data_IF_242719871056
#
_entry.id   IF_242719871056
#
_cell.length_a   1.000
_cell.length_b   1.000
_cell.length_c   1.000
_cell.angle_alpha   90.00
_cell.angle_beta   90.00
_cell.angle_gamma   90.00
#
_symmetry.space_group_name_H-M   'P 1'
#
loop_
_entity.id
_entity.type
_entity.pdbx_description
1 polymer ?
#
# COMPACT_ATOMS: atom_id res chain seq x y z
N UNK A 1 11.16 54.46 14.05
CA UNK A 1 11.35 53.00 14.90
C UNK A 1 12.57 52.71 13.78
N UNK A 2 14.03 52.13 14.52
CA UNK A 2 14.68 50.98 13.37
C UNK A 2 14.15 49.60 13.82
N UNK A 3 14.51 49.49 12.68
CA UNK A 3 14.04 48.14 12.42
C UNK A 3 15.36 47.35 12.35
N UNK A 4 15.71 46.28 13.17
CA UNK A 4 17.65 45.60 13.19
C UNK A 4 17.70 44.84 11.91
N UNK A 5 18.73 45.50 11.50
CA UNK A 5 18.98 44.72 10.49
C UNK A 5 19.70 43.25 10.76
N UNK A 6 19.04 41.94 10.31
CA UNK A 6 19.72 40.90 10.75
C UNK A 6 21.05 40.70 10.40
N UNK A 7 22.04 40.29 11.06
CA UNK A 7 23.09 40.06 10.87
C UNK A 7 23.84 38.97 10.08
N UNK A 8 24.69 39.22 9.27
CA UNK A 8 25.28 38.45 7.94
C UNK A 8 25.35 36.91 8.65
N UNK A 9 25.87 36.72 9.84
CA UNK A 9 25.66 35.39 10.83
C UNK A 9 24.55 34.96 11.15
N UNK A 10 23.28 35.55 11.26
CA UNK A 10 22.09 34.92 11.19
C UNK A 10 21.66 34.68 10.02
N UNK A 11 21.76 35.43 9.25
CA UNK A 11 21.42 34.57 7.47
C UNK A 11 22.13 33.41 7.55
N UNK A 12 23.41 33.58 7.34
CA UNK A 12 24.39 32.22 7.29
C UNK A 12 23.81 30.85 8.68
N UNK A 13 23.21 31.12 9.75
CA UNK A 13 23.07 30.65 10.44
C UNK A 13 21.74 29.82 9.83
N UNK A 14 20.51 30.89 9.18
CA UNK A 14 19.21 30.40 8.92
C UNK A 14 19.51 29.52 7.46
N UNK A 15 20.15 29.87 6.68
CA UNK A 15 20.82 28.89 5.44
C UNK A 15 21.70 27.79 5.71
N UNK A 16 22.07 28.09 7.14
CA UNK A 16 22.50 26.47 7.54
C UNK A 16 21.59 25.41 8.35
N UNK A 17 20.47 26.23 8.78
CA UNK A 17 19.89 25.08 9.53
C UNK A 17 18.65 24.96 8.11
N UNK A 18 18.03 26.31 7.19
CA UNK A 18 17.63 25.17 6.38
C UNK A 18 18.08 24.37 5.29
N UNK A 19 19.65 24.46 5.25
CA UNK A 19 20.31 22.99 4.48
C UNK A 19 20.41 21.84 5.06
N UNK A 20 20.47 21.89 6.52
CA UNK A 20 20.67 20.66 7.28
C UNK A 20 18.80 20.81 7.38
N UNK A 21 18.45 21.20 7.36
CA UNK A 21 16.60 20.83 7.11
C UNK A 21 16.32 20.01 6.00
N UNK A 22 16.91 20.46 4.83
CA UNK A 22 16.96 20.07 3.35
C UNK A 22 17.66 18.33 3.07
N UNK A 23 18.68 18.62 4.07
CA UNK A 23 19.72 17.09 3.90
C UNK A 23 19.03 16.06 5.06
N UNK A 24 17.80 16.22 5.42
CA UNK A 24 17.11 15.35 6.52
C UNK A 24 16.53 14.37 5.32
N UNK A 25 16.65 12.73 5.08
CA UNK A 25 15.44 12.04 4.22
C UNK A 25 13.80 12.46 4.83
N UNK A 26 12.76 12.99 4.55
CA UNK A 26 11.28 12.51 4.93
C UNK A 26 11.02 11.78 5.63
N UNK A 27 10.45 11.65 6.81
CA UNK A 27 10.07 10.72 7.08
C UNK A 27 9.06 9.97 6.81
N UNK A 28 8.74 8.65 6.28
CA UNK A 28 8.06 8.31 5.61
C UNK A 28 6.77 7.24 6.59
N UNK A 29 5.47 7.85 5.89
CA UNK A 29 4.15 6.85 7.38
C UNK A 29 3.52 6.38 5.87
N UNK A 30 3.62 4.82 5.78
CA UNK A 30 2.91 4.31 4.48
C UNK A 30 1.51 3.39 4.77
N UNK A 31 0.66 3.99 3.84
CA UNK A 31 -0.16 2.80 4.17
C UNK A 31 -0.49 2.19 2.85
N UNK A 32 -0.32 0.62 2.37
CA UNK A 32 -0.12 0.25 1.01
C UNK A 32 -1.69 -0.40 0.84
N UNK A 33 -2.70 -0.16 1.60
CA UNK A 33 -4.00 -0.49 0.91
C UNK A 33 -5.11 -0.07 1.90
N UNK A 34 -5.61 0.88 0.36
CA UNK A 34 -6.72 2.28 0.86
C UNK A 34 -7.95 1.69 0.46
N UNK A 35 -9.47 0.98 0.60
CA UNK A 35 -10.49 1.28 -0.09
C UNK A 35 -11.62 2.19 -0.84
N UNK A 36 -10.63 3.47 0.05
CA UNK A 36 -11.64 4.72 0.07
C UNK A 36 -12.14 5.23 -1.42
N UNK A 37 -11.56 4.58 -2.01
CA UNK A 37 -12.34 5.14 -3.38
C UNK A 37 -13.55 4.16 -4.24
N UNK A 38 -13.81 3.26 -3.40
CA UNK A 38 -14.94 2.71 -3.41
C UNK A 38 -16.19 3.43 -2.47
N UNK A 39 -15.99 3.57 -1.59
CA UNK A 39 -16.41 4.56 -0.48
C UNK A 39 -16.88 6.04 -0.82
N UNK A 40 -16.09 6.52 -1.67
CA UNK A 40 -16.49 7.54 -2.15
C UNK A 40 -17.49 7.85 -3.57
N UNK A 41 -16.93 6.63 -4.27
CA UNK A 41 -17.97 6.34 -5.50
C UNK A 41 -18.93 5.98 -5.59
N UNK A 42 -19.56 4.98 -4.09
CA UNK A 42 -20.38 4.54 -4.00
C UNK A 42 -21.72 5.50 -2.86
N UNK A 43 -20.88 6.43 -2.23
CA UNK A 43 -21.26 7.40 -1.44
C UNK A 43 -21.44 9.18 -1.79
N UNK A 44 -20.83 9.04 -2.78
CA UNK A 44 -20.62 10.18 -3.23
C UNK A 44 -19.93 11.19 -1.83
N UNK A 45 -19.29 10.66 -0.90
CA UNK A 45 -18.15 11.15 0.10
C UNK A 45 -16.54 11.99 -0.66
N UNK A 46 -16.13 12.79 0.34
CA UNK A 46 -14.79 13.48 -0.38
C UNK A 46 -14.11 13.32 0.53
N UNK A 47 -12.77 13.00 0.02
CA UNK A 47 -11.84 12.34 0.74
C UNK A 47 -10.97 13.34 2.25
N UNK A 48 -11.73 14.90 2.26
CA UNK A 48 -11.63 15.77 3.54
C UNK A 48 -12.54 15.79 4.47
N UNK A 49 -13.55 14.80 3.79
CA UNK A 49 -15.17 14.78 4.66
C UNK A 49 -14.77 14.51 6.56
N UNK A 50 -15.31 15.33 7.49
CA UNK A 50 -15.07 14.66 8.71
C UNK A 50 -15.31 13.61 9.53
N UNK A 51 -16.47 12.87 8.47
CA UNK A 51 -16.71 11.39 9.48
C UNK A 51 -17.57 10.58 8.20
N UNK A 52 -17.57 9.34 8.17
CA UNK A 52 -17.78 8.21 7.21
C UNK A 52 -17.01 7.47 6.24
N UNK A 53 -15.91 8.13 6.08
CA UNK A 53 -14.45 7.51 6.06
C UNK A 53 -13.76 6.82 7.74
N UNK A 54 -13.24 5.71 7.17
CA UNK A 54 -11.85 5.39 8.06
C UNK A 54 -10.53 5.42 7.95
N UNK A 55 -10.63 5.75 6.67
CA UNK A 55 -8.79 6.92 5.95
C UNK A 55 -9.21 8.10 5.22
N UNK A 56 -10.11 9.05 6.02
CA UNK A 56 -9.84 10.30 5.21
C UNK A 56 -9.00 11.15 5.55
N UNK A 57 -8.53 12.18 4.68
CA UNK A 57 -7.34 13.25 4.79
C UNK A 57 -6.93 13.59 6.24
N UNK A 58 -8.50 14.09 7.02
CA UNK A 58 -7.97 14.41 8.15
C UNK A 58 -7.38 13.33 8.97
N UNK A 59 -8.24 12.17 8.85
CA UNK A 59 -7.78 11.21 10.02
C UNK A 59 -6.11 10.51 9.52
N UNK A 60 -5.74 10.45 8.25
CA UNK A 60 -4.70 9.63 7.92
C UNK A 60 -3.17 11.06 8.48
N UNK A 61 -3.46 12.42 8.22
CA UNK A 61 -2.75 13.62 8.87
C UNK A 61 -2.42 13.86 10.44
N UNK A 62 -4.10 12.98 11.30
CA UNK A 62 -3.60 12.58 12.71
C UNK A 62 -3.04 11.80 12.94
N UNK A 63 -3.06 10.90 12.23
CA UNK A 63 -1.96 9.28 12.10
C UNK A 63 -0.76 9.71 11.92
N UNK A 64 -0.11 10.68 10.88
CA UNK A 64 0.84 11.38 10.50
C UNK A 64 1.22 10.26 9.16
N UNK A 65 0.35 9.96 8.60
CA UNK A 65 0.79 8.76 7.34
C UNK A 65 0.54 9.72 6.03
N UNK A 66 1.81 9.57 5.34
CA UNK A 66 1.67 10.72 3.95
C UNK A 66 1.91 9.86 3.08
N UNK A 67 2.16 8.80 2.66
CA UNK A 67 2.25 8.01 1.57
C UNK A 67 0.85 6.98 1.86
N UNK A 68 0.07 6.76 0.91
CA UNK A 68 -1.02 6.25 0.67
C UNK A 68 -1.30 5.27 -0.76
N UNK A 69 -1.72 4.29 -0.26
CA UNK A 69 -1.88 3.41 -1.93
C UNK A 69 -3.68 3.30 -2.06
N UNK A 70 -4.21 4.41 -2.57
CA UNK A 70 -5.53 4.18 -3.55
C UNK A 70 -6.08 3.03 -4.31
N UNK A 71 -7.13 2.34 -3.51
CA UNK A 71 -6.83 0.98 -4.83
C UNK A 71 -8.15 1.12 -5.60
N UNK A 72 -8.06 0.27 -6.55
CA UNK A 72 -9.38 0.45 -7.54
C UNK A 72 -10.00 -1.10 -7.65
N UNK A 73 -10.37 -1.43 -6.95
CA UNK A 73 -11.42 -3.03 -6.20
C UNK A 73 -12.59 -2.99 -7.36
N UNK A 74 -12.77 -3.34 -8.56
CA UNK A 74 -13.77 -3.24 -9.25
C UNK A 74 -14.84 -4.80 -8.98
N UNK A 75 -15.46 -4.70 -7.69
CA UNK A 75 -16.32 -6.33 -7.18
C UNK A 75 -17.16 -6.86 -8.47
N UNK A 76 -17.00 -8.32 -8.30
CA UNK A 76 -17.34 -9.77 -8.54
C UNK A 76 -18.61 -9.11 -9.60
N UNK A 77 -19.68 -8.69 -8.86
CA UNK A 77 -20.83 -8.31 -10.10
C UNK A 77 -21.12 -6.98 -10.54
N UNK A 78 -20.06 -6.54 -11.15
CA UNK A 78 -19.45 -5.42 -11.53
C UNK A 78 -19.32 -5.36 -13.36
N UNK A 79 -19.19 -4.11 -14.10
CA UNK A 79 -18.33 -3.93 -15.22
C UNK A 79 -17.16 -3.85 -15.00
N UNK A 80 -16.33 -4.60 -14.82
CA UNK A 80 -15.15 -4.27 -14.20
C UNK A 80 -14.33 -3.64 -14.74
N UNK A 81 -13.94 -3.38 -16.07
CA UNK A 81 -13.47 -2.27 -16.52
C UNK A 81 -13.51 -1.07 -16.18
N UNK A 82 -15.21 -1.05 -16.52
CA UNK A 82 -16.00 0.50 -16.23
C UNK A 82 -15.86 0.62 -15.06
N UNK A 83 -16.34 -0.26 -14.24
CA UNK A 83 -15.86 0.16 -12.34
C UNK A 83 -14.63 0.55 -12.25
N UNK A 84 -13.39 -0.14 -12.62
CA UNK A 84 -12.16 0.31 -12.36
C UNK A 84 -12.08 1.88 -12.91
N UNK A 85 -12.41 1.98 -14.44
CA UNK A 85 -12.08 3.69 -14.77
C UNK A 85 -13.07 4.81 -13.88
N UNK A 86 -14.37 4.26 -13.28
CA UNK A 86 -15.27 5.49 -12.51
C UNK A 86 -13.82 5.46 -10.99
N UNK A 87 -13.61 4.75 -10.82
CA UNK A 87 -12.97 4.35 -9.24
C UNK A 87 -11.57 5.37 -9.40
N UNK A 88 -10.91 5.64 -10.84
CA UNK A 88 -9.90 6.02 -11.28
C UNK A 88 -10.46 7.42 -10.60
N UNK A 89 -11.64 7.70 -12.07
CA UNK A 89 -11.59 8.92 -12.06
C UNK A 89 -12.64 9.68 -11.01
N UNK A 90 -13.09 9.30 -10.32
CA UNK A 90 -13.70 9.73 -8.47
C UNK A 90 -12.14 9.88 -8.00
N UNK A 91 -10.92 9.58 -7.99
CA UNK A 91 -9.34 9.93 -7.55
C UNK A 91 -8.98 10.83 -7.83
N UNK A 92 -8.87 10.94 -9.22
CA UNK A 92 -8.32 11.86 -10.15
C UNK A 92 -9.25 13.32 -9.32
N UNK A 93 -10.23 13.44 -9.50
CA UNK A 93 -11.19 14.07 -9.30
C UNK A 93 -10.38 14.68 -7.59
N UNK A 94 -10.52 14.26 -6.85
CA UNK A 94 -10.38 14.18 -5.21
C UNK A 94 -8.94 14.26 -4.83
N UNK A 95 -8.04 14.43 -5.91
CA UNK A 95 -6.61 14.99 -5.86
C UNK A 95 -6.78 16.33 -6.64
N UNK A 96 -7.46 16.54 -7.72
CA UNK A 96 -7.27 17.70 -8.15
C UNK A 96 -8.03 18.99 -7.11
N UNK A 97 -8.84 18.50 -6.47
CA UNK A 97 -9.97 19.44 -5.44
C UNK A 97 -8.99 19.20 -3.96
N UNK A 98 -8.70 18.16 -3.51
CA UNK A 98 -7.94 18.46 -1.98
C UNK A 98 -6.18 18.92 -1.84
N UNK A 99 -5.75 20.11 -1.87
CA UNK A 99 -5.03 20.35 -1.81
C UNK A 99 -3.59 19.64 -0.83
N UNK A 100 -4.20 19.24 -0.19
CA UNK A 100 -3.22 18.61 0.79
C UNK A 100 -3.02 16.75 0.27
N UNK A 101 -3.49 16.68 -1.17
CA UNK A 101 -3.24 15.32 -1.76
C UNK A 101 -2.52 15.95 -2.95
N UNK A 102 -1.48 14.41 -3.27
CA UNK A 102 -0.41 14.85 -4.78
C UNK A 102 -0.51 13.57 -5.23
N UNK A 103 -1.05 13.10 -6.45
CA UNK A 103 -0.56 12.22 -7.43
C UNK A 103 1.18 11.59 -7.42
N UNK A 104 1.38 10.93 -6.82
CA UNK A 104 2.81 9.98 -6.69
C UNK A 104 2.90 9.03 -8.06
N UNK A 105 4.26 9.29 -8.85
CA UNK A 105 4.08 8.11 -9.75
C UNK A 105 5.68 7.21 -9.70
N UNK A 106 6.44 8.54 -9.00
CA UNK A 106 7.67 7.89 -8.26
C UNK A 106 7.74 8.06 -6.69
N UNK A 107 9.30 7.32 -6.59
CA UNK A 107 9.40 7.91 -5.34
C UNK A 107 9.45 8.80 -5.05
N UNK A 108 10.86 9.79 -6.07
CA UNK A 108 10.97 11.37 -5.75
C UNK A 108 10.04 12.09 -5.83
N UNK A 109 8.97 12.08 -6.93
CA UNK A 109 7.48 12.76 -6.23
C UNK A 109 6.63 12.45 -4.97
N UNK A 110 6.96 11.17 -4.13
CA UNK A 110 6.21 10.78 -3.13
C UNK A 110 7.24 11.34 -2.34
N UNK A 111 8.66 11.69 -2.23
CA UNK A 111 9.13 12.51 -1.71
C UNK A 111 9.46 13.63 -1.34
N UNK A 112 8.96 14.59 -2.73
CA UNK A 112 9.16 15.82 -2.66
C UNK A 112 7.29 16.21 -2.20
N UNK A 113 6.68 15.72 -2.38
CA UNK A 113 4.94 15.87 -1.98
C UNK A 113 4.83 15.73 0.24
N UNK A 114 5.66 14.89 0.19
CA UNK A 114 6.05 14.70 2.49
C UNK A 114 6.80 15.82 2.50
N UNK A 115 7.65 16.44 1.85
CA UNK A 115 8.75 17.38 2.43
C UNK A 115 7.92 18.75 2.17
N UNK A 116 6.87 18.75 1.30
CA UNK A 116 6.02 19.93 1.22
C UNK A 116 4.66 19.60 2.60
N UNK A 117 4.70 18.47 3.03
CA UNK A 117 3.02 18.31 4.38
C UNK A 117 2.18 18.30 3.60
N UNK A 118 2.35 17.65 2.33
CA UNK A 118 1.14 16.63 1.61
C UNK A 118 0.98 15.43 1.74
N UNK A 119 0.40 14.48 1.21
CA UNK A 119 0.09 13.32 1.18
C UNK A 119 0.33 12.96 -0.28
N UNK A 120 1.47 11.73 -0.30
CA UNK A 120 1.29 11.53 -1.58
C UNK A 120 0.33 10.26 -2.00
N UNK A 121 -0.30 10.12 -2.97
CA UNK A 121 -1.41 9.53 -3.29
C UNK A 121 -0.32 8.35 -4.75
N UNK A 122 -0.55 6.94 -4.38
CA UNK A 122 -0.79 5.85 -5.40
C UNK A 122 -1.47 5.15 -5.49
N UNK A 123 -1.76 4.84 -6.80
CA UNK A 123 -3.27 4.17 -7.59
C UNK A 123 -2.54 2.98 -7.69
N UNK A 124 -3.36 2.00 -6.76
CA UNK A 124 -3.23 0.14 -7.54
C UNK A 124 -4.48 0.15 -7.63
N UNK A 125 -4.13 -1.41 -8.52
CA UNK A 125 -5.74 -1.89 -9.26
C UNK A 125 -5.46 -3.58 -8.17
N UNK A 126 -6.79 -3.67 -7.65
CA UNK A 126 -7.07 -4.93 -6.79
C UNK A 126 -7.71 -5.82 -8.04
N UNK A 127 -6.99 -7.02 -8.35
CA UNK A 127 -7.16 -7.77 -9.36
C UNK A 127 -7.10 -7.44 -10.89
N UNK A 128 -6.68 -7.96 -11.36
CA UNK A 128 -6.43 -8.04 -13.01
C UNK A 128 -7.14 -8.19 -14.29
N UNK A 129 -8.19 -8.80 -13.19
CA UNK A 129 -9.99 -8.66 -14.37
C UNK A 129 -10.72 -7.05 -14.14
N UNK A 130 -9.89 -5.88 -13.63
CA UNK A 130 -10.17 -4.53 -13.72
C UNK A 130 -9.94 -4.11 -15.47
N UNK A 131 -8.96 -4.76 -15.83
CA UNK A 131 -8.54 -4.88 -17.28
C UNK A 131 -9.77 -5.22 -18.18
N UNK A 132 -10.67 -5.68 -17.81
CA UNK A 132 -11.74 -6.65 -18.72
C UNK A 132 -11.71 -8.02 -18.88
N UNK A 133 -12.54 -8.38 -19.70
CA UNK A 133 -12.72 -9.55 -20.51
C UNK A 133 -12.25 -9.96 -21.58
N UNK A 134 -12.37 -8.89 -22.44
CA UNK A 134 -11.83 -8.66 -24.08
C UNK A 134 -10.14 -8.96 -24.50
N UNK A 135 -10.22 -8.94 -25.19
CA UNK A 135 -8.45 -8.91 -25.91
C UNK A 135 -7.37 -7.73 -25.59
N UNK A 136 -8.33 -6.36 -25.70
CA UNK A 136 -7.46 -5.43 -25.86
C UNK A 136 -7.33 -5.30 -24.35
N UNK A 137 -7.15 -5.72 -23.87
CA UNK A 137 -6.21 -5.51 -21.54
C UNK A 137 -5.25 -5.14 -21.80
N UNK A 138 -4.02 -5.45 -22.50
CA UNK A 138 -2.99 -4.74 -22.68
C UNK A 138 -3.00 -3.19 -23.08
N UNK A 139 -3.72 -2.94 -23.82
CA UNK A 139 -4.17 -1.45 -23.71
C UNK A 139 -4.85 -0.67 -22.99
N UNK A 140 -5.61 -1.66 -22.12
CA UNK A 140 -6.12 -0.67 -21.02
C UNK A 140 -5.77 -0.73 -19.95
N UNK A 141 -3.83 -1.63 -19.37
CA UNK A 141 -3.47 -1.67 -18.93
C UNK A 141 -2.74 -0.29 -19.07
N UNK A 142 -2.08 0.19 -20.16
CA UNK A 142 -1.69 1.32 -20.81
C UNK A 142 -2.27 2.60 -20.71
N UNK A 143 -3.74 2.35 -20.43
CA UNK A 143 -4.41 3.53 -19.98
C UNK A 143 -4.59 3.71 -18.82
N UNK A 144 -4.13 2.97 -17.72
CA UNK A 144 -4.38 3.01 -15.96
C UNK A 144 -3.08 3.45 -15.83
N UNK A 145 -1.72 2.70 -16.25
CA UNK A 145 -0.79 3.29 -16.33
C UNK A 145 -0.30 4.83 -16.30
N UNK A 146 -0.70 5.64 -18.03
CA UNK A 146 -0.73 6.59 -18.20
C UNK A 146 -1.09 7.66 -17.41
N UNK A 147 -2.11 7.07 -16.50
CA UNK A 147 -2.92 8.07 -15.33
C UNK A 147 -2.53 7.90 -14.11
N UNK A 148 -1.83 6.78 -14.03
CA UNK A 148 -0.98 7.12 -12.89
C UNK A 148 -0.74 5.71 -12.05
N UNK A 149 -1.82 4.21 -12.76
CA UNK A 149 -1.14 3.19 -12.34
C UNK A 149 0.31 2.89 -11.68
N UNK A 150 0.34 2.29 -10.93
CA UNK A 150 1.67 2.05 -10.38
C UNK A 150 1.83 0.81 -9.46
N UNK A 151 1.33 0.47 -8.62
CA UNK A 151 0.75 -1.25 -8.51
C UNK A 151 -0.46 -2.16 -9.12
N UNK A 152 0.04 -3.37 -9.01
CA UNK A 152 -1.17 -4.41 -9.92
C UNK A 152 -1.26 -5.44 -9.13
N UNK A 153 -2.33 -5.76 -8.43
CA UNK A 153 -3.01 -6.56 -7.87
C UNK A 153 -3.70 -7.96 -8.98
N UNK A 154 -2.69 -8.81 -8.92
CA UNK A 154 -3.13 -9.79 -10.44
C UNK A 154 -4.20 -10.20 -10.00
N UNK A 155 -5.06 -10.90 -8.98
CA UNK A 155 -6.22 -11.78 -8.50
C UNK A 155 -7.21 -10.70 -7.41
N UNK A 156 -8.07 -10.67 -7.25
CA UNK A 156 -9.29 -10.61 -5.97
C UNK A 156 -9.26 -12.10 -5.52
N UNK A 157 -10.39 -12.02 -4.68
CA UNK A 157 -11.24 -13.15 -3.95
C UNK A 157 -11.54 -14.37 -4.70
N UNK A 158 -11.01 -13.85 -6.11
CA UNK A 158 -11.42 -15.46 -6.98
C UNK A 158 -10.75 -15.30 -8.44
N UNK A 159 -10.33 -16.41 -9.05
CA UNK A 159 -9.60 -16.92 -10.02
C UNK A 159 -10.06 -15.82 -11.17
N UNK A 160 -9.42 -15.44 -11.42
CA UNK A 160 -9.43 -14.42 -13.15
C UNK A 160 -9.00 -15.01 -14.40
N UNK A 161 -9.07 -14.71 -15.58
CA UNK A 161 -8.33 -15.13 -16.77
C UNK A 161 -6.68 -14.82 -16.99
N UNK A 162 -5.92 -14.30 -15.85
CA UNK A 162 -4.42 -13.96 -15.29
C UNK A 162 -3.76 -15.06 -14.26
N UNK A 163 -4.78 -15.17 -13.12
CA UNK A 163 -4.32 -16.00 -12.69
C UNK A 163 -5.18 -16.63 -11.38
N UNK A 164 -5.13 -18.29 -10.77
CA UNK A 164 -5.48 -18.50 -9.96
C UNK A 164 -5.59 -17.50 -8.12
N UNK A 165 -6.50 -17.67 -7.57
CA UNK A 165 -6.94 -16.87 -6.25
C UNK A 165 -6.80 -17.66 -5.00
N UNK A 166 -6.52 -17.18 -4.20
CA UNK A 166 -6.88 -18.03 -2.88
C UNK A 166 -8.06 -18.51 -2.08
N UNK A 167 -8.80 -17.27 -2.69
CA UNK A 167 -10.02 -17.35 -2.31
C UNK A 167 -11.07 -18.07 -3.21
N UNK A 168 -10.66 -18.97 -4.38
CA UNK A 168 -10.98 -20.37 -4.89
C UNK A 168 -10.40 -21.61 -4.93
N UNK A 169 -9.18 -21.36 -4.17
CA UNK A 169 -8.33 -22.74 -4.18
C UNK A 169 -7.31 -22.49 -5.83
N UNK A 170 -7.55 -22.15 -6.91
CA UNK A 170 -7.18 -21.89 -8.07
C UNK A 170 -5.53 -21.85 -8.47
N UNK A 171 -5.86 -22.39 -9.78
CA UNK A 171 -4.01 -22.42 -10.14
C UNK A 171 -3.26 -21.87 -10.18
N UNK A 172 -2.12 -21.53 -10.58
CA UNK A 172 -0.94 -20.51 -11.22
C UNK A 172 -1.21 -19.19 -11.98
N UNK A 173 -0.49 -18.68 -12.41
CA UNK A 173 0.05 -17.49 -13.82
C UNK A 173 -1.20 -18.53 -15.00
N UNK A 174 -1.78 -18.17 -15.47
CA UNK A 174 -2.14 -18.69 -17.03
C UNK A 174 -0.99 -17.82 -18.06
N UNK A 175 -1.42 -18.34 -19.31
CA UNK A 175 -0.45 -17.66 -20.30
C UNK A 175 -0.36 -16.10 -20.26
N UNK A 176 -1.94 -15.30 -20.38
CA UNK A 176 -2.55 -14.38 -20.04
C UNK A 176 -1.51 -13.58 -19.17
N UNK A 177 -1.79 -14.20 -17.61
CA UNK A 177 -0.84 -13.85 -16.91
C UNK A 177 0.41 -13.58 -16.62
N UNK A 178 1.21 -14.93 -17.47
CA UNK A 178 2.61 -14.42 -17.54
C UNK A 178 2.78 -13.11 -18.49
N UNK A 179 1.78 -12.64 -19.55
CA UNK A 179 2.12 -11.67 -20.18
C UNK A 179 1.88 -10.31 -19.34
N UNK A 180 0.79 -10.36 -19.19
CA UNK A 180 0.75 -8.87 -17.96
C UNK A 180 1.79 -9.17 -16.94
N UNK A 181 2.67 -9.95 -16.39
CA UNK A 181 3.48 -9.88 -15.17
C UNK A 181 4.53 -9.33 -16.24
N UNK A 182 5.11 -9.97 -17.57
CA UNK A 182 5.83 -9.36 -18.16
C UNK A 182 6.06 -7.88 -18.40
N UNK A 183 4.30 -7.67 -18.73
CA UNK A 183 4.32 -5.81 -18.89
C UNK A 183 4.78 -4.89 -18.08
N UNK A 184 3.76 -5.76 -16.92
CA UNK A 184 4.36 -4.91 -15.64
C UNK A 184 5.13 -4.44 -15.01
N UNK A 185 6.24 -5.48 -15.43
CA UNK A 185 7.86 -5.52 -15.20
C UNK A 185 8.32 -4.74 -15.77
N UNK A 186 7.91 -4.69 -17.06
CA UNK A 186 8.84 -3.65 -18.37
C UNK A 186 8.57 -2.06 -17.95
N UNK A 187 7.12 -1.90 -17.86
CA UNK A 187 6.61 -0.59 -16.93
C UNK A 187 7.05 -0.20 -15.57
N UNK A 188 7.82 -1.05 -14.72
CA UNK A 188 7.87 -1.04 -13.74
C UNK A 188 6.64 -1.01 -12.93
N UNK A 189 5.71 -1.43 -12.57
CA UNK A 189 4.35 -1.33 -12.09
C UNK A 189 4.84 -2.78 -10.85
N UNK A 190 4.51 -2.32 -9.76
CA UNK A 190 4.82 -3.56 -8.77
C UNK A 190 3.84 -4.29 -8.57
N UNK A 191 3.96 -5.71 -8.65
CA UNK A 191 3.17 -6.58 -8.40
C UNK A 191 2.69 -6.78 -7.05
N UNK A 192 1.49 -7.00 -7.13
CA UNK A 192 1.19 -7.33 -5.80
C UNK A 192 0.09 -8.64 -5.80
N UNK A 193 0.59 -9.43 -4.58
CA UNK A 193 0.48 -10.70 -4.60
C UNK A 193 -0.92 -11.18 -3.37
N UNK A 194 -1.35 -10.08 -2.95
CA UNK A 194 -2.64 -10.08 -2.11
C UNK A 194 -3.88 -10.82 -3.02
N UNK A 195 -4.30 -11.66 -2.35
CA UNK A 195 -5.34 -12.21 -2.82
C UNK A 195 -5.15 -13.24 -3.73
N UNK A 196 -3.60 -13.92 -4.30
CA UNK A 196 -3.37 -14.52 -5.16
C UNK A 196 -3.14 -15.81 -4.65
N UNK A 197 -3.21 -17.17 -5.74
CA UNK A 197 -3.10 -18.34 -5.11
C UNK A 197 -1.95 -18.27 -4.71
N UNK A 198 -1.20 -19.49 -3.58
CA UNK A 198 0.05 -20.01 -3.21
C UNK A 198 0.83 -19.98 -4.35
N UNK A 199 0.47 -20.85 -5.20
CA UNK A 199 1.34 -21.12 -6.87
C UNK A 199 1.69 -19.90 -7.84
N UNK A 200 0.32 -18.82 -7.48
CA UNK A 200 0.42 -17.52 -7.94
C UNK A 200 1.65 -16.61 -7.51
N UNK A 201 1.53 -16.79 -6.26
CA UNK A 201 2.61 -16.31 -5.55
C UNK A 201 3.56 -16.52 -6.20
N UNK A 202 4.07 -17.74 -5.75
CA UNK A 202 5.66 -18.07 -5.71
C UNK A 202 6.25 -18.24 -7.49
N UNK A 203 5.38 -18.22 -8.60
CA UNK A 203 5.44 -18.37 -9.74
C UNK A 203 5.82 -16.64 -10.25
N UNK A 204 4.57 -15.42 -9.33
CA UNK A 204 5.90 -14.49 -9.69
C UNK A 204 6.92 -14.05 -8.70
N UNK A 205 7.15 -14.55 -7.48
CA UNK A 205 8.13 -14.33 -6.80
C UNK A 205 9.29 -14.27 -7.39
N UNK A 206 9.62 -15.88 -7.44
CA UNK A 206 10.83 -16.59 -8.29
C UNK A 206 11.11 -16.23 -9.45
N UNK A 207 12.97 -16.10 -9.41
CA UNK A 207 13.61 -15.22 -10.01
C UNK A 207 13.10 -13.75 -10.63
N UNK A 208 12.08 -12.81 -9.42
CA UNK A 208 11.75 -11.91 -9.78
C UNK A 208 12.87 -10.80 -10.01
N UNK A 209 13.16 -10.02 -10.93
CA UNK A 209 13.95 -8.66 -10.84
C UNK A 209 14.10 -7.55 -10.36
N UNK A 210 12.50 -7.58 -10.11
CA UNK A 210 11.82 -6.55 -9.17
C UNK A 210 11.33 -6.83 -7.61
N UNK A 211 11.15 -6.11 -6.99
CA UNK A 211 10.50 -6.14 -5.60
C UNK A 211 9.35 -6.78 -5.78
N UNK A 212 8.53 -7.92 -5.48
CA UNK A 212 7.22 -8.18 -5.52
C UNK A 212 6.54 -8.03 -3.82
N UNK A 213 5.13 -7.66 -3.97
CA UNK A 213 4.53 -6.89 -2.35
C UNK A 213 3.58 -7.61 -2.40
N UNK A 214 3.21 -8.42 -0.94
CA UNK A 214 1.48 -8.50 -0.69
C UNK A 214 1.06 -7.05 0.15
N UNK A 215 0.26 -6.70 -0.62
CA UNK A 215 -0.21 -5.01 0.19
C UNK A 215 -0.55 -5.18 1.25
N UNK A 216 -1.81 -6.20 1.72
CA UNK A 216 -2.06 -6.53 2.76
C UNK A 216 -2.51 -8.01 2.93
N UNK A 217 -1.59 -8.46 3.65
CA UNK A 217 -1.84 -9.73 3.95
C UNK A 217 -0.90 -10.44 5.66
N UNK A 218 -1.38 -11.31 6.24
CA UNK A 218 -0.65 -11.75 7.50
C UNK A 218 -0.32 -13.03 7.39
N UNK A 219 0.37 -13.49 8.39
CA UNK A 219 0.69 -14.88 8.82
C UNK A 219 -0.02 -16.17 8.88
N UNK A 220 -0.15 -17.22 8.05
CA UNK A 220 -1.34 -18.28 8.18
C UNK A 220 -1.10 -19.08 9.14
N UNK A 221 0.60 -19.15 9.93
CA UNK A 221 0.70 -20.21 11.44
C UNK A 221 0.01 -19.54 12.24
N UNK A 222 -0.28 -18.23 12.42
CA UNK A 222 -0.82 -17.71 13.44
C UNK A 222 -2.23 -17.51 13.35
N UNK A 223 -2.69 -17.75 11.92
CA UNK A 223 -4.36 -17.63 11.89
C UNK A 223 -4.59 -18.24 10.62
N UNK A 224 -5.07 -19.87 10.55
CA UNK A 224 -5.31 -20.60 9.43
C UNK A 224 -6.62 -20.16 8.11
N UNK A 225 -5.87 -19.09 7.33
CA UNK A 225 -6.56 -18.32 6.62
C UNK A 225 -6.42 -18.64 5.06
N UNK A 226 -7.36 -18.99 4.19
CA UNK A 226 -6.41 -18.72 3.03
C UNK A 226 -6.09 -17.38 2.39
N UNK A 227 -6.30 -16.42 2.99
CA UNK A 227 -5.76 -14.85 2.80
C UNK A 227 -4.50 -14.43 3.38
N UNK A 228 -3.79 -15.50 4.48
CA UNK A 228 -2.76 -15.45 5.42
C UNK A 228 -1.61 -16.28 4.44
N UNK A 229 -0.06 -15.47 4.30
CA UNK A 229 0.83 -16.29 4.22
C UNK A 229 1.73 -17.04 4.33
N UNK A 230 1.66 -18.82 3.90
CA UNK A 230 2.56 -19.36 4.26
C UNK A 230 4.23 -18.80 4.79
N UNK A 231 5.12 -19.69 5.17
CA UNK A 231 6.17 -19.08 5.67
C UNK A 231 7.14 -19.01 4.32
N UNK A 232 6.75 -20.01 3.08
CA UNK A 232 7.34 -20.03 2.08
C UNK A 232 7.30 -18.80 1.30
N UNK A 233 5.75 -18.42 1.01
CA UNK A 233 5.75 -16.99 0.50
C UNK A 233 5.91 -16.00 0.88
N UNK A 234 6.54 -15.46 2.42
CA UNK A 234 7.20 -14.56 3.07
C UNK A 234 8.25 -14.68 2.84
N UNK A 235 8.86 -15.79 2.67
CA UNK A 235 10.15 -15.66 2.18
C UNK A 235 10.40 -15.29 0.67
N UNK A 236 9.73 -16.02 -0.14
CA UNK A 236 9.96 -15.77 -1.29
C UNK A 236 9.54 -13.86 -1.85
N UNK A 237 8.76 -13.58 -0.96
CA UNK A 237 8.34 -12.21 -1.03
C UNK A 237 9.69 -11.49 -0.92
N UNK A 238 10.15 -11.50 0.82
CA UNK A 238 11.47 -10.93 1.21
C UNK A 238 12.60 -11.14 0.24
N UNK A 239 12.89 -12.38 -0.46
CA UNK A 239 13.89 -12.60 -1.08
C UNK A 239 14.21 -11.69 -2.54
N UNK A 240 12.84 -11.41 -2.96
CA UNK A 240 12.88 -10.20 -3.97
C UNK A 240 13.17 -8.72 -3.40
N UNK A 241 13.15 -8.57 -2.10
CA UNK A 241 13.21 -7.67 -1.33
C UNK A 241 11.86 -6.42 -1.38
N UNK A 242 10.83 -7.29 -1.35
CA UNK A 242 9.46 -6.76 -1.46
C UNK A 242 9.10 -6.30 0.08
N UNK A 243 7.79 -6.12 0.45
CA UNK A 243 7.24 -5.94 1.37
C UNK A 243 5.78 -7.11 1.53
N UNK A 244 5.24 -7.00 3.20
CA UNK A 244 3.99 -7.88 3.46
C UNK A 244 3.21 -6.52 4.54
N UNK A 245 1.90 -5.84 3.76
CA UNK A 245 1.57 -5.26 4.31
C UNK A 245 0.62 -5.58 5.99
N UNK A 246 0.30 -5.45 6.70
CA UNK A 246 -0.17 -5.92 7.48
C UNK A 246 -1.50 -5.43 7.48
N UNK A 247 -2.72 -6.80 7.22
CA UNK A 247 -3.97 -6.34 7.08
C UNK A 247 -4.44 -6.05 8.47
N UNK A 248 -5.86 -5.67 8.44
CA UNK A 248 -6.38 -5.33 9.40
C UNK A 248 -8.19 -6.13 9.71
N UNK A 249 -8.24 -6.40 8.21
CA UNK A 249 -9.24 -7.78 8.58
C UNK A 249 -9.24 -8.83 9.74
N UNK A 250 -9.89 -8.50 10.97
CA UNK A 250 -10.01 -8.92 12.23
C UNK A 250 -10.10 -10.31 12.00
N UNK A 251 -11.03 -11.39 10.87
CA UNK A 251 -10.94 -12.65 10.75
C UNK A 251 -9.55 -13.19 10.17
N UNK A 252 -8.50 -12.51 9.87
CA UNK A 252 -7.34 -12.55 9.43
C UNK A 252 -6.14 -12.70 10.62
N UNK A 253 -6.76 -11.78 11.47
CA UNK A 253 -5.92 -11.29 12.53
C UNK A 253 -5.83 -12.24 13.95
N UNK A 254 -7.18 -12.89 14.10
CA UNK A 254 -7.44 -14.03 15.17
C UNK A 254 -8.71 -14.96 14.70
N UNK A 255 -9.08 -15.54 15.79
CA UNK A 255 -10.66 -15.94 16.51
C UNK A 255 -11.26 -14.60 16.64
N UNK A 256 -12.71 -15.06 16.35
CA UNK A 256 -13.91 -14.31 16.78
C UNK A 256 -13.56 -13.79 18.03
N UNK A 257 -13.48 -12.14 18.02
CA UNK A 257 -13.71 -11.59 19.35
C UNK A 257 -11.81 -11.50 20.47
N UNK A 258 -10.62 -11.97 19.41
CA UNK A 258 -9.54 -12.22 19.52
C UNK A 258 -8.44 -11.10 18.73
N UNK A 259 -9.14 -10.37 18.04
CA UNK A 259 -8.71 -9.54 17.13
C UNK A 259 -8.54 -8.25 17.74
N UNK A 260 -7.07 -7.99 18.03
CA UNK A 260 -6.85 -6.58 18.18
C UNK A 260 -5.30 -6.01 18.20
N UNK A 261 -4.88 -5.00 18.49
CA UNK A 261 -3.65 -3.88 18.72
C UNK A 261 -2.48 -5.29 18.56
N UNK A 262 -2.90 -5.79 19.79
CA UNK A 262 -1.32 -6.68 20.56
C UNK A 262 -1.13 -7.68 19.19
N UNK A 263 -2.73 -8.70 18.43
CA UNK A 263 -2.66 -9.74 17.54
C UNK A 263 -2.19 -9.19 16.06
N UNK A 264 -2.72 -7.96 16.05
CA UNK A 264 -1.45 -7.29 14.59
C UNK A 264 -0.20 -7.59 15.03
N UNK A 265 0.11 -6.67 16.45
CA UNK A 265 1.85 -7.07 16.50
C UNK A 265 2.74 -8.21 16.69
N UNK A 266 1.47 -9.68 16.70
CA UNK A 266 2.07 -10.84 16.80
C UNK A 266 2.28 -11.37 15.05
N UNK A 267 1.53 -10.55 14.51
CA UNK A 267 1.71 -11.22 12.99
C UNK A 267 3.11 -10.07 12.44
N UNK A 268 2.95 -9.11 13.08
CA UNK A 268 4.18 -8.16 12.56
C UNK A 268 5.48 -8.67 12.86
N UNK A 269 5.99 -9.33 14.50
CA UNK A 269 6.43 -10.17 14.85
C UNK A 269 7.14 -11.49 13.88
N UNK A 270 5.91 -12.25 14.09
CA UNK A 270 6.36 -13.59 13.16
C UNK A 270 6.54 -13.40 11.72
N UNK A 271 5.95 -12.16 11.00
CA UNK A 271 6.67 -11.91 9.61
C UNK A 271 8.16 -11.22 9.74
N UNK A 272 8.44 -11.02 10.43
CA UNK A 272 9.86 -9.87 10.85
C UNK A 272 10.71 -11.61 11.66
N UNK A 273 10.08 -12.37 11.68
CA UNK A 273 10.98 -13.68 12.78
C UNK A 273 10.76 -14.54 11.27
N UNK A 274 10.04 -14.44 9.90
CA UNK A 274 10.62 -15.48 9.04
C UNK A 274 11.08 -14.68 7.38
N UNK A 275 10.88 -13.41 7.45
CA UNK A 275 11.50 -13.14 6.17
C UNK A 275 12.38 -11.44 6.62
N UNK A 276 12.55 -11.10 8.01
CA UNK A 276 13.27 -10.28 8.40
C UNK A 276 12.62 -8.85 9.03
N UNK A 277 12.74 -8.01 9.30
CA UNK A 277 11.89 -6.81 9.60
C UNK A 277 11.81 -5.97 8.50
N UNK A 278 12.87 -5.95 7.53
CA UNK A 278 12.55 -5.28 5.88
C UNK A 278 11.36 -5.81 5.25
N UNK A 279 10.46 -6.90 5.69
CA UNK A 279 9.67 -7.16 5.15
C UNK A 279 7.93 -6.49 5.32
N UNK A 280 8.27 -6.17 6.51
CA UNK A 280 6.92 -5.92 7.47
C UNK A 280 6.47 -4.33 6.87
N UNK A 281 5.27 -4.24 6.47
CA UNK A 281 5.22 -2.78 6.65
C UNK A 281 3.75 -3.13 6.78
N UNK A 282 2.36 -1.91 6.70
CA UNK A 282 1.09 -1.58 6.70
C UNK A 282 1.19 -1.48 5.51
N UNK A 283 -0.80 -2.46 5.31
CA UNK A 283 -1.62 -2.31 4.43
C UNK A 283 -3.26 -2.42 5.00
N UNK A 284 -3.44 -1.67 5.65
CA UNK A 284 -4.60 -1.47 6.55
C UNK A 284 -5.99 -1.98 6.12
N UNK A 285 -6.31 -1.56 5.12
CA UNK A 285 -7.85 -2.22 4.39
C UNK A 285 -8.57 -1.49 4.39
N UNK A 286 -8.44 -0.32 5.34
CA UNK A 286 -9.64 0.43 5.49
C UNK A 286 -10.31 0.49 4.55
N UNK A 287 -11.71 0.94 4.86
CA UNK A 287 -12.81 1.24 4.07
C UNK A 287 -13.24 0.06 2.99
N UNK A 288 -12.93 -0.63 2.87
CA UNK A 288 -12.77 -2.25 2.43
C UNK A 288 -14.02 -3.19 3.01
N UNK A 289 -14.97 -2.57 3.74
CA UNK A 289 -16.00 -2.73 4.37
C UNK A 289 -15.84 -4.29 5.58
N UNK A 290 -15.01 -4.35 5.98
CA UNK A 290 -13.90 -5.14 6.87
C UNK A 290 -14.19 -4.88 8.34
N UNK A 291 -14.66 -6.33 8.97
CA UNK A 291 -14.43 -6.01 10.73
C UNK A 291 -13.20 -5.82 11.04
N UNK A 292 -12.27 -4.40 11.39
CA UNK A 292 -11.46 -4.24 12.09
C UNK A 292 -10.95 -4.71 13.44
N UNK A 293 -9.90 -4.96 13.88
CA UNK A 293 -8.91 -5.39 15.02
C UNK A 293 -9.54 -3.79 16.45
N UNK A 294 -9.90 -4.53 17.66
CA UNK A 294 -10.20 -3.57 18.39
C UNK A 294 -8.58 -2.62 18.73
N UNK A 295 -8.89 -1.14 18.56
CA UNK A 295 -8.09 -0.45 18.69
C UNK A 295 -7.60 0.40 17.66
N UNK A 296 -7.97 -0.45 16.10
CA UNK A 296 -7.59 -0.11 14.98
C UNK A 296 -8.75 0.34 14.20
N UNK A 297 -9.65 0.59 14.24
CA UNK A 297 -11.30 1.03 13.82
C UNK A 297 -10.94 2.10 12.84
N UNK A 298 -9.95 3.10 12.58
CA UNK A 298 -9.63 3.82 11.76
C UNK A 298 -8.29 4.45 11.71
N UNK A 299 -7.73 5.04 10.69
CA UNK A 299 -6.66 5.60 10.41
C UNK A 299 -6.22 6.02 11.81
N UNK A 300 -6.40 7.28 12.40
CA UNK A 300 -5.88 7.75 13.72
C UNK A 300 -5.77 6.82 14.95
N UNK A 301 -5.84 5.55 14.75
CA UNK A 301 -5.64 4.51 15.76
C UNK A 301 -4.31 3.74 14.76
N UNK A 302 -4.11 4.21 14.26
CA UNK A 302 -2.34 3.04 13.42
C UNK A 302 -1.55 3.52 14.42
N UNK A 303 -0.97 4.64 15.04
CA UNK A 303 -0.03 4.95 16.12
C UNK A 303 0.12 3.80 17.43
N UNK A 304 -0.97 3.40 17.57
CA UNK A 304 -1.23 2.37 19.03
C UNK A 304 -0.48 1.41 18.51
N UNK A 305 -0.44 0.93 17.05
CA UNK A 305 0.36 -0.07 16.49
C UNK A 305 2.13 -0.37 16.59
N UNK A 306 2.32 1.09 16.30
CA UNK A 306 3.82 1.39 16.51
C UNK A 306 4.25 1.30 18.02
N UNK A 307 3.55 2.28 18.89
CA UNK A 307 3.32 2.00 20.29
C UNK A 307 3.64 0.39 21.10
N UNK A 308 2.62 -0.04 20.22
CA UNK A 308 2.76 -1.73 20.83
C UNK A 308 4.37 -2.47 20.46
N UNK A 309 4.72 -2.26 19.31
CA UNK A 309 5.86 -3.05 18.28
C UNK A 309 6.83 -2.74 19.63
N UNK A 310 7.21 -1.00 19.99
CA UNK A 310 8.49 -0.19 20.12
C UNK A 310 8.26 -0.90 21.67
N UNK A 311 6.93 -1.24 22.92
CA UNK A 311 6.74 -1.95 23.60
C UNK A 311 7.40 -3.07 23.69
N UNK A 312 7.47 -4.06 22.21
CA UNK A 312 7.99 -5.22 22.49
C UNK A 312 9.72 -5.11 21.85
N UNK A 313 10.07 -4.17 21.52
CA UNK A 313 11.37 -3.85 21.65
C UNK A 313 11.73 -3.61 20.66
N UNK A 314 11.48 -3.78 18.81
CA UNK A 314 11.33 -3.28 18.37
C UNK A 314 12.52 -1.64 18.35
N UNK A 315 13.47 -1.72 17.71
CA UNK A 315 14.00 -0.55 17.18
C UNK A 315 14.10 0.82 16.63
N UNK A 316 14.18 2.01 16.99
CA UNK A 316 13.94 3.25 16.27
C UNK A 316 13.72 2.59 14.40
N UNK A 317 14.72 1.97 14.60
CA UNK A 317 15.19 1.84 12.56
C UNK A 317 14.31 0.89 12.33
N UNK A 318 13.95 -0.02 12.97
CA UNK A 318 12.69 -1.22 12.47
C UNK A 318 11.16 -0.19 12.45
N UNK A 319 10.95 0.52 13.45
CA UNK A 319 9.71 0.95 13.52
C UNK A 319 9.72 1.93 12.60
N UNK A 320 10.88 2.73 12.05
CA UNK A 320 11.00 3.39 10.33
C UNK A 320 10.86 2.67 9.24
N UNK A 321 11.43 1.08 9.35
CA UNK A 321 11.06 0.71 8.50
C UNK A 321 10.03 0.28 8.23
N UNK A 322 8.69 -0.35 9.24
CA UNK A 322 7.53 -0.74 9.06
C UNK A 322 6.63 0.39 8.90
N UNK A 323 6.75 1.70 9.56
CA UNK A 323 6.17 2.80 8.98
C UNK A 323 6.06 3.21 7.40
N UNK A 324 7.47 2.39 7.03
CA UNK A 324 7.54 3.48 5.63
C UNK A 324 8.76 3.00 5.08
N UNK A 325 10.09 3.24 5.43
CA UNK A 325 10.92 3.02 4.65
C UNK A 325 11.24 1.25 4.17
N UNK A 326 10.58 0.87 4.41
CA UNK A 326 10.59 -1.03 3.80
C UNK A 326 9.77 -0.77 2.26
N UNK A 327 8.93 -0.49 2.45
CA UNK A 327 8.22 -0.47 1.35
C UNK A 327 8.97 1.22 -0.03
N UNK A 328 9.33 1.80 0.45
CA UNK A 328 9.71 2.84 -0.04
C UNK A 328 11.39 2.67 -0.66
N UNK A 329 11.83 1.93 -0.16
CA UNK A 329 13.16 0.87 -0.23
C UNK A 329 12.82 0.40 -1.36
N UNK A 330 12.18 -0.79 -1.17
CA UNK A 330 11.16 -1.81 -2.31
C UNK A 330 10.86 -0.75 -3.50
N UNK A 331 10.40 0.05 -3.43
CA UNK A 331 9.86 0.78 -4.78
C UNK A 331 10.59 1.41 -5.45
N UNK A 332 12.41 2.33 -4.57
CA UNK A 332 13.24 3.07 -5.22
C UNK A 332 13.81 1.72 -5.96
N UNK A 333 13.86 0.59 -5.38
CA UNK A 333 14.76 -0.62 -6.11
C UNK A 333 13.82 -1.06 -7.35
N UNK A 334 12.47 -0.61 -7.65
CA UNK A 334 11.78 -0.84 -9.02
C UNK A 334 11.88 0.25 -9.74
N UNK A 335 12.43 1.19 -9.56
CA UNK A 335 12.52 2.63 -9.96
C UNK A 335 13.72 2.83 -10.16
N UNK A 336 14.71 2.93 -9.98
CA UNK A 336 16.02 2.97 -9.68
C UNK A 336 16.45 4.52 -10.48
N UNK A 337 16.03 5.41 -11.56
CA UNK A 337 16.02 6.47 -12.48
C UNK A 337 14.97 7.42 -12.25
N UNK A 338 13.84 7.10 -11.23
CA UNK A 338 13.31 8.15 -10.36
C UNK A 338 14.15 8.68 -9.30
#
# INVERSE_FOLDING_TARGET
MCVPLATALDLMLAILFMAAALAQSPEFNVDLHLDTPTQLLNKGLHLDAPSGLEASTPLLQKAGTNVVVQVLWPPRKSEHKARAFALLDVMEREIARDTALVLARGPSEAAEAVRQGQIAVLISMEGAHGLGSGPGWSDVFNQFYDRGLRLMGITWSFSNRFAGSSGDGGAGLTEEGRALVAQARAKRVILDVSHASRQTTLEICRDSPQPVIASHSNAHVLRGHARNLSDEEIRCIAETGGVIGLNFHATFVGAPGHADVSRVADHADYLAKVGGHEVVALGSDFDGYIKKPKGLEDASKVPALWAELARRGWTEEQLRGVRGENFMRAWRRSRPQD
#
